data_IF_866840370594
#
_entry.id   IF_866840370594
#
_cell.length_a   1.000
_cell.length_b   1.000
_cell.length_c   1.000
_cell.angle_alpha   90.00
_cell.angle_beta   90.00
_cell.angle_gamma   90.00
#
_symmetry.space_group_name_H-M   'P 1'
#
loop_
_entity.id
_entity.type
_entity.pdbx_description
1 polymer ?
#
# COMPACT_ATOMS: atom_id res chain seq x y z
N UNK A 1 13.13 8.97 3.44
CA UNK A 1 12.85 7.48 3.15
C UNK A 1 11.35 7.31 3.89
N UNK A 2 10.30 7.61 2.75
CA UNK A 2 9.16 7.39 3.54
C UNK A 2 8.47 6.38 2.76
N UNK A 3 8.95 5.75 2.10
CA UNK A 3 8.51 4.66 0.46
C UNK A 3 8.14 3.63 1.32
N UNK A 4 9.18 3.32 1.97
CA UNK A 4 9.77 1.79 2.87
C UNK A 4 8.41 1.76 3.87
N UNK A 5 7.94 2.60 4.53
CA UNK A 5 7.38 2.59 5.24
C UNK A 5 5.93 2.33 5.08
N UNK A 6 5.48 2.61 4.14
CA UNK A 6 4.37 2.28 3.13
C UNK A 6 4.00 0.63 3.36
N UNK A 7 5.35 0.21 2.50
CA UNK A 7 5.04 -1.20 2.70
C UNK A 7 5.40 -2.09 3.96
N UNK A 8 6.13 -1.50 4.38
CA UNK A 8 6.04 -2.07 5.97
C UNK A 8 4.82 -1.97 6.89
N UNK A 9 3.93 -0.84 6.69
CA UNK A 9 3.14 -0.59 6.92
C UNK A 9 1.75 -1.97 6.68
N UNK A 10 1.72 -2.33 5.56
CA UNK A 10 0.75 -3.25 4.54
C UNK A 10 1.43 -4.34 5.33
N UNK A 11 2.70 -5.02 5.73
CA UNK A 11 2.92 -6.32 6.00
C UNK A 11 2.42 -6.40 7.54
N UNK A 12 2.24 -5.05 8.12
CA UNK A 12 2.18 -5.13 9.92
C UNK A 12 0.97 -5.41 9.80
N UNK A 13 -0.11 -4.52 9.11
CA UNK A 13 -1.40 -4.50 9.01
C UNK A 13 -1.77 -5.90 8.65
N UNK A 14 -1.24 -6.45 7.54
CA UNK A 14 -1.20 -8.18 7.53
C UNK A 14 -1.36 -9.36 8.55
N UNK A 15 0.26 -8.89 9.09
CA UNK A 15 0.21 -9.84 10.62
C UNK A 15 -0.73 -9.30 11.80
N UNK A 16 -1.13 -7.96 12.20
CA UNK A 16 -2.18 -7.57 12.76
C UNK A 16 -3.53 -8.43 12.57
N UNK A 17 -4.22 -8.68 11.09
CA UNK A 17 -5.67 -8.82 10.69
C UNK A 17 -4.88 -10.59 11.05
N UNK A 18 -3.61 -11.23 10.81
CA UNK A 18 -4.28 -12.76 11.38
C UNK A 18 -3.68 -13.05 12.40
N UNK A 19 -3.82 -12.02 14.16
CA UNK A 19 -4.25 -11.78 15.04
C UNK A 19 -5.60 -11.26 15.54
N UNK A 20 -6.08 -10.31 14.79
CA UNK A 20 -7.57 -9.76 15.19
C UNK A 20 -8.22 -9.61 13.42
N UNK A 21 -8.49 -11.28 12.96
CA UNK A 21 -9.27 -11.04 11.71
C UNK A 21 -10.85 -10.24 11.72
N UNK A 22 -11.56 -9.69 12.84
CA UNK A 22 -12.67 -8.60 12.86
C UNK A 22 -12.02 -7.28 12.77
N UNK A 23 -11.03 -7.27 13.11
CA UNK A 23 -10.74 -5.65 13.25
C UNK A 23 -10.97 -4.75 12.06
N UNK A 24 -12.30 -4.00 11.96
CA UNK A 24 -12.77 -3.29 10.93
C UNK A 24 -11.64 -1.70 10.96
N UNK A 25 -10.78 -1.47 12.09
CA UNK A 25 -9.91 -0.62 12.19
C UNK A 25 -8.77 -0.64 11.36
N UNK A 26 -8.14 -1.81 11.60
CA UNK A 26 -6.92 -2.49 10.41
C UNK A 26 -7.45 -2.96 9.22
N UNK A 27 -8.22 -3.67 8.92
CA UNK A 27 -8.89 -3.39 7.39
C UNK A 27 -9.14 -2.17 6.95
N UNK A 28 -9.77 -1.14 7.87
CA UNK A 28 -9.81 0.44 6.67
C UNK A 28 -8.01 0.96 6.21
N UNK A 29 -7.13 0.46 7.28
CA UNK A 29 -6.11 0.98 7.13
C UNK A 29 -4.45 0.14 6.06
N UNK A 30 -5.31 -1.31 6.11
CA UNK A 30 -4.71 -1.60 5.21
C UNK A 30 -5.15 -1.36 4.19
N UNK A 31 -5.93 -1.02 3.48
CA UNK A 31 -7.23 -0.50 2.16
C UNK A 31 -6.56 0.57 2.16
N UNK A 32 -6.13 1.85 3.08
CA UNK A 32 -5.78 3.23 2.75
C UNK A 32 -4.02 3.14 1.98
N UNK A 33 -3.58 1.94 2.94
CA UNK A 33 -2.10 1.72 2.96
C UNK A 33 -1.83 1.05 1.26
N UNK A 34 -2.95 0.26 0.66
CA UNK A 34 -2.86 -0.39 -0.29
C UNK A 34 -3.30 0.53 -1.81
N UNK A 35 -4.20 1.22 -1.21
CA UNK A 35 -4.76 2.54 -2.29
C UNK A 35 -3.62 3.59 -2.34
N UNK A 36 -2.68 3.79 -1.28
CA UNK A 36 -1.45 4.55 -2.02
C UNK A 36 -0.27 3.84 -2.38
N UNK A 37 -0.10 2.20 -2.39
CA UNK A 37 0.97 1.77 -3.80
C UNK A 37 0.49 1.62 -4.67
N UNK A 38 -0.93 1.35 -4.72
CA UNK A 38 -1.50 1.34 -6.68
C UNK A 38 -1.50 2.63 -7.17
N UNK A 39 -1.71 3.62 -6.54
CA UNK A 39 -1.75 4.87 -7.39
C UNK A 39 -0.07 5.16 -7.48
N UNK A 40 1.08 4.61 -7.27
CA UNK A 40 2.31 5.15 -6.79
C UNK A 40 2.23 4.66 -8.20
N UNK A 41 2.19 2.80 -8.44
CA UNK A 41 2.70 2.44 -9.32
C UNK A 41 1.78 2.28 -10.84
N UNK A 42 0.63 3.08 -10.43
CA UNK A 42 0.09 3.58 -12.01
C UNK A 42 0.71 4.88 -12.34
N UNK A 43 1.35 6.38 -11.49
CA UNK A 43 2.29 6.96 -11.73
C UNK A 43 3.25 6.45 -12.26
N UNK A 44 3.98 5.94 -11.78
CA UNK A 44 5.42 5.10 -12.18
C UNK A 44 4.96 4.69 -13.89
N UNK A 45 4.32 3.92 -13.89
CA UNK A 45 3.86 3.45 -15.29
C UNK A 45 4.03 4.42 -16.76
N UNK A 46 3.02 5.60 -16.16
CA UNK A 46 2.62 6.76 -16.64
C UNK A 46 3.90 7.44 -17.34
N UNK A 47 4.80 7.32 -16.26
CA UNK A 47 6.06 8.25 -16.32
C UNK A 47 7.04 7.18 -16.88
N UNK A 48 7.17 5.81 -16.62
CA UNK A 48 7.77 5.29 -17.65
C UNK A 48 7.39 5.63 -19.41
N UNK A 49 5.55 5.19 -19.65
CA UNK A 49 5.10 5.63 -20.86
C UNK A 49 5.70 6.28 -21.79
N UNK A 50 5.67 7.61 -20.80
CA UNK A 50 6.21 8.69 -21.20
C UNK A 50 7.43 8.75 -21.81
N UNK A 51 8.24 8.41 -21.21
CA UNK A 51 10.13 8.06 -21.65
C UNK A 51 10.36 7.64 -23.11
N UNK A 52 9.34 6.67 -23.19
CA UNK A 52 9.45 6.02 -24.64
C UNK A 52 8.64 6.14 -25.90
N UNK A 53 8.16 7.18 -25.96
CA UNK A 53 7.50 7.68 -27.11
C UNK A 53 8.22 8.66 -27.52
#
# INVERSE_FOLDING_TARGET
>A
MVLNDIDAAVESFKKALTLEPNDGGIKKELAAARKKISNRTDLEKKAYSKMFQ
#
